data_IF_806082425002
#
_entry.id   IF_806082425002
#
_cell.length_a   1.000
_cell.length_b   1.000
_cell.length_c   1.000
_cell.angle_alpha   90.00
_cell.angle_beta   90.00
_cell.angle_gamma   90.00
#
_symmetry.space_group_name_H-M   'P 1'
#
loop_
_entity.id
_entity.type
_entity.pdbx_description
1 polymer ?
#
# COMPACT_ATOMS: atom_id res chain seq x y z
N UNK A 1 14.44 11.59 17.73
CA UNK A 1 14.23 11.49 16.17
C UNK A 1 14.77 12.33 15.19
N UNK A 2 14.97 13.78 15.35
CA UNK A 2 16.12 14.11 14.37
C UNK A 2 16.94 13.63 13.79
N UNK A 3 17.74 13.29 14.55
CA UNK A 3 19.01 12.50 13.56
C UNK A 3 18.54 11.51 13.73
N UNK A 4 17.89 10.64 14.10
CA UNK A 4 17.75 9.51 13.11
C UNK A 4 16.74 9.51 11.91
N UNK A 5 16.30 10.89 11.60
CA UNK A 5 15.82 11.44 10.62
C UNK A 5 16.75 11.77 9.26
N UNK A 6 17.26 12.55 9.81
CA UNK A 6 18.50 12.78 8.96
C UNK A 6 19.38 11.77 8.52
N UNK A 7 19.73 10.81 9.61
CA UNK A 7 20.80 9.69 8.65
C UNK A 7 19.38 9.11 8.37
N UNK A 8 19.01 8.31 8.36
CA UNK A 8 17.71 7.31 7.35
C UNK A 8 17.99 8.64 6.12
N UNK A 9 17.50 9.54 6.35
CA UNK A 9 17.10 10.58 4.38
C UNK A 9 18.71 10.93 4.23
N UNK A 10 19.92 11.23 4.90
CA UNK A 10 21.30 11.10 4.03
C UNK A 10 21.13 9.49 3.31
N UNK A 11 20.30 8.31 3.18
CA UNK A 11 20.34 7.43 2.52
C UNK A 11 19.40 7.37 1.27
N UNK A 12 18.67 8.26 1.14
CA UNK A 12 17.89 8.99 0.11
C UNK A 12 18.55 8.41 -1.48
N UNK A 13 18.24 8.38 -2.41
CA UNK A 13 19.02 8.49 -3.11
C UNK A 13 20.00 7.17 -3.40
N UNK A 14 20.37 6.38 -2.77
CA UNK A 14 21.05 5.59 -2.59
C UNK A 14 20.37 4.19 -3.06
N UNK A 15 19.72 4.74 -4.38
CA UNK A 15 18.10 3.55 -4.71
C UNK A 15 18.99 2.20 -5.37
N UNK A 16 18.04 1.80 -5.02
CA UNK A 16 18.06 -0.16 -6.16
C UNK A 16 19.07 -0.22 -6.63
N UNK A 17 19.80 -0.84 -5.66
CA UNK A 17 21.30 -1.64 -5.98
C UNK A 17 20.74 -3.32 -6.52
N UNK A 18 21.28 -3.86 -7.14
CA UNK A 18 21.25 -4.87 -7.39
C UNK A 18 21.56 -6.02 -7.00
N UNK A 19 20.70 -7.07 -6.30
CA UNK A 19 21.11 -7.77 -5.29
C UNK A 19 20.23 -7.53 -4.01
N UNK A 20 20.26 -9.72 -3.41
CA UNK A 20 20.12 -9.09 -1.85
C UNK A 20 20.91 -9.72 -0.99
N UNK A 21 22.10 -9.65 -1.57
CA UNK A 21 23.09 -9.80 -0.53
C UNK A 21 23.65 -9.38 0.72
N UNK A 22 23.41 -7.87 0.15
CA UNK A 22 23.89 -6.70 1.70
C UNK A 22 22.36 -7.47 2.26
N UNK A 23 21.42 -7.30 2.51
CA UNK A 23 20.28 -7.52 3.39
C UNK A 23 20.26 -8.93 3.66
N UNK A 24 20.61 -10.10 2.98
CA UNK A 24 21.31 -10.94 3.68
C UNK A 24 22.32 -10.80 4.55
N UNK A 25 23.38 -10.68 4.60
CA UNK A 25 24.49 -10.34 5.53
C UNK A 25 23.72 -9.35 6.65
N UNK A 26 23.03 -8.24 6.82
CA UNK A 26 22.35 -7.71 7.63
C UNK A 26 21.82 -8.37 8.17
N UNK A 27 20.82 -9.47 8.23
CA UNK A 27 19.66 -10.31 8.65
C UNK A 27 20.68 -11.10 9.51
N UNK A 28 21.30 -11.67 8.76
CA UNK A 28 22.37 -12.63 9.46
C UNK A 28 23.53 -12.35 10.81
N UNK A 29 23.73 -10.75 10.52
CA UNK A 29 24.45 -10.16 11.52
C UNK A 29 23.71 -9.75 12.66
N UNK A 30 21.67 -9.80 12.63
CA UNK A 30 21.11 -9.59 13.48
C UNK A 30 20.27 -10.61 13.84
N UNK A 31 20.89 -11.50 13.75
CA UNK A 31 20.31 -13.18 14.52
C UNK A 31 19.47 -13.47 13.36
N UNK A 32 18.60 -13.17 12.05
CA UNK A 32 18.10 -13.60 11.36
C UNK A 32 16.80 -13.28 12.20
N UNK A 33 15.98 -12.35 12.48
CA UNK A 33 14.75 -12.03 12.79
C UNK A 33 13.22 -12.38 12.45
N UNK A 34 13.87 -12.04 11.00
CA UNK A 34 12.64 -12.71 10.09
C UNK A 34 12.31 -13.82 9.82
N UNK A 35 13.00 -14.82 10.95
CA UNK A 35 12.76 -16.34 11.19
C UNK A 35 11.91 -16.69 12.64
N UNK A 36 11.81 -15.42 13.43
CA UNK A 36 10.98 -15.98 14.64
C UNK A 36 9.65 -15.99 14.56
N UNK A 37 8.91 -15.63 13.56
CA UNK A 37 7.21 -15.40 13.26
C UNK A 37 6.46 -15.39 12.09
N UNK A 38 5.78 -15.70 11.86
CA UNK A 38 4.93 -16.10 10.48
C UNK A 38 4.95 -15.26 9.68
N UNK A 39 5.22 -14.93 7.87
CA UNK A 39 5.03 -13.69 7.06
C UNK A 39 4.12 -14.20 6.24
N UNK A 40 3.25 -13.00 5.76
CA UNK A 40 2.21 -13.37 4.82
C UNK A 40 3.44 -11.72 3.81
N UNK A 41 3.24 -12.22 2.54
CA UNK A 41 4.38 -11.12 2.11
C UNK A 41 3.40 -10.80 0.66
N UNK A 42 3.54 -9.19 0.79
CA UNK A 42 2.41 -8.81 -0.25
C UNK A 42 2.96 -8.00 -1.42
N UNK A 43 2.99 -8.50 -2.64
CA UNK A 43 3.18 -7.21 -4.14
C UNK A 43 2.10 -7.03 -4.55
N UNK A 44 2.27 -6.21 -5.00
CA UNK A 44 1.13 -5.67 -6.31
C UNK A 44 1.35 -3.90 -7.02
N UNK A 45 0.94 -3.87 -8.45
CA UNK A 45 0.51 -2.55 -8.45
C UNK A 45 0.83 -1.69 -7.28
N UNK A 46 -1.42 -2.01 -7.69
CA UNK A 46 -1.91 -1.04 -6.68
C UNK A 46 -2.64 -2.34 -5.23
N UNK A 47 -3.44 -1.88 -4.62
CA UNK A 47 -3.89 -2.61 -3.71
C UNK A 47 -3.26 -3.00 -2.41
N UNK A 48 -1.77 -3.34 -2.39
CA UNK A 48 -1.27 -3.82 -1.21
C UNK A 48 -1.68 -3.18 0.12
N UNK A 49 -1.80 -2.06 0.47
CA UNK A 49 -1.77 -1.46 1.63
C UNK A 49 -3.21 -1.95 1.77
N UNK A 50 -4.62 -1.76 0.93
CA UNK A 50 -5.70 -2.25 1.21
C UNK A 50 -5.73 -3.88 1.91
N UNK A 51 -5.30 -4.48 1.22
CA UNK A 51 -5.24 -5.82 0.99
C UNK A 51 -4.70 -6.33 2.61
N UNK A 52 -3.65 -5.49 2.91
CA UNK A 52 -2.98 -5.88 4.88
C UNK A 52 -3.83 -5.07 5.35
N UNK A 53 -4.41 -4.04 5.34
CA UNK A 53 -5.67 -3.25 6.38
C UNK A 53 -6.89 -4.41 6.50
N UNK A 54 -7.13 -4.91 5.48
CA UNK A 54 -8.12 -5.76 6.08
C UNK A 54 -7.62 -7.12 6.68
N UNK A 55 -6.31 -7.47 6.02
CA UNK A 55 -5.85 -8.71 6.91
C UNK A 55 -5.73 -8.34 8.26
N UNK A 56 -4.97 -6.79 8.59
CA UNK A 56 -4.64 -6.36 9.70
C UNK A 56 -6.13 -6.69 10.94
N UNK A 57 -7.32 -6.22 10.66
CA UNK A 57 -8.21 -6.21 11.50
C UNK A 57 -9.14 -7.70 11.43
N UNK A 58 -8.88 -8.34 10.29
CA UNK A 58 -9.54 -9.89 10.02
C UNK A 58 -8.42 -10.69 11.26
N UNK A 59 -7.37 -10.35 11.15
CA UNK A 59 -6.73 -10.92 12.44
C UNK A 59 -6.54 -10.66 13.72
N UNK A 60 -6.87 -9.58 14.03
CA UNK A 60 -6.84 -8.80 15.75
C UNK A 60 -8.39 -9.00 16.06
N UNK A 61 -9.33 -9.00 15.38
CA UNK A 61 -10.43 -9.48 15.76
C UNK A 61 -10.48 -10.93 16.05
N UNK A 62 -9.48 -11.75 15.60
CA UNK A 62 -9.68 -12.82 15.82
C UNK A 62 -8.23 -13.44 17.17
N UNK A 63 -8.03 -12.35 17.78
CA UNK A 63 -7.07 -11.99 18.61
C UNK A 63 -5.86 -11.98 18.68
N UNK A 64 -4.90 -12.07 17.49
CA UNK A 64 -3.67 -12.01 16.59
C UNK A 64 -2.97 -11.05 17.07
N UNK A 65 -1.75 -10.66 17.63
CA UNK A 65 -0.89 -9.43 17.20
C UNK A 65 -0.21 -9.02 16.31
N UNK A 66 -0.50 -8.42 15.33
CA UNK A 66 -0.10 -8.34 14.03
C UNK A 66 0.61 -7.27 13.86
N UNK A 67 1.79 -7.33 13.46
CA UNK A 67 3.01 -6.23 13.21
C UNK A 67 2.58 -6.03 11.43
N UNK A 68 2.49 -4.36 11.17
CA UNK A 68 2.38 -3.88 9.66
C UNK A 68 3.95 -3.29 9.29
N UNK A 69 4.66 -4.20 7.80
CA UNK A 69 5.02 -3.14 7.60
C UNK A 69 4.99 -2.74 5.60
N UNK A 70 4.53 -1.27 5.86
CA UNK A 70 3.94 -0.64 4.83
C UNK A 70 4.50 0.74 4.08
N UNK A 71 4.27 1.10 2.86
CA UNK A 71 5.03 1.80 1.89
C UNK A 71 4.32 2.67 0.88
N UNK A 72 4.09 4.16 1.04
CA UNK A 72 4.95 4.50 1.75
C UNK A 72 4.11 4.91 2.86
N UNK A 73 4.67 6.24 3.74
CA UNK A 73 4.10 6.77 4.92
C UNK A 73 2.74 7.81 4.60
N UNK A 74 2.00 7.93 5.02
CA UNK A 74 1.24 9.25 5.02
C UNK A 74 0.99 10.58 6.10
N UNK A 75 1.38 9.64 7.10
CA UNK A 75 1.80 10.62 8.40
C UNK A 75 3.02 10.96 8.79
N UNK A 76 3.03 10.15 9.03
CA UNK A 76 4.70 9.85 9.72
C UNK A 76 5.45 8.53 8.94
N UNK A 77 7.11 8.49 9.17
CA UNK A 77 7.66 7.52 8.88
C UNK A 77 7.48 6.19 9.75
N UNK A 78 6.99 6.78 10.58
CA UNK A 78 6.24 5.40 12.03
C UNK A 78 5.26 4.92 11.12
N UNK A 79 4.18 5.38 10.48
CA UNK A 79 3.29 4.58 10.19
C UNK A 79 3.74 3.25 8.94
N UNK A 80 4.80 3.20 8.83
CA UNK A 80 5.17 2.27 7.79
C UNK A 80 4.92 0.86 9.65
N UNK A 81 5.66 0.94 10.11
CA UNK A 81 5.87 0.06 11.06
C UNK A 81 5.30 0.10 12.20
N UNK A 82 3.89 -0.89 12.49
CA UNK A 82 2.98 -0.76 13.05
C UNK A 82 2.40 -2.60 13.73
N UNK A 83 2.27 -2.09 15.22
CA UNK A 83 1.42 -3.50 15.93
C UNK A 83 0.06 -3.50 15.78
N UNK A 84 -0.62 -3.79 15.20
CA UNK A 84 -2.62 -4.05 15.44
C UNK A 84 -3.13 -2.48 14.29
N UNK A 85 -1.88 -2.09 13.74
CA UNK A 85 -1.98 -0.63 13.14
C UNK A 85 -1.76 0.71 14.21
N UNK A 86 -1.27 0.54 15.62
CA UNK A 86 -0.63 1.32 16.41
C UNK A 86 0.83 1.55 15.70
N UNK A 87 1.07 2.98 15.42
CA UNK A 87 2.84 3.37 15.23
C UNK A 87 3.93 2.59 16.33
N UNK A 88 5.12 2.49 15.59
CA UNK A 88 6.00 2.13 16.34
C UNK A 88 6.36 3.79 17.64
N UNK A 89 6.97 3.75 18.63
CA UNK A 89 7.03 4.59 19.07
C UNK A 89 8.54 5.57 18.93
N UNK A 90 8.42 6.66 19.06
CA UNK A 90 10.04 7.29 19.15
C UNK A 90 11.52 6.21 19.51
N UNK A 91 10.54 6.36 21.22
CA UNK A 91 11.79 5.47 21.58
C UNK A 91 12.27 4.16 21.31
N UNK A 92 11.19 3.27 20.86
CA UNK A 92 11.83 2.02 20.08
C UNK A 92 12.54 2.02 18.83
N UNK A 93 11.55 3.15 18.00
CA UNK A 93 12.58 3.26 16.55
C UNK A 93 13.82 4.21 16.85
N UNK A 94 13.96 4.92 17.82
CA UNK A 94 15.18 5.71 17.97
C UNK A 94 16.58 4.68 18.54
N UNK A 95 16.06 3.40 19.29
CA UNK A 95 16.52 2.71 19.75
C UNK A 95 17.25 1.39 18.59
N UNK A 96 16.11 0.82 18.04
CA UNK A 96 16.08 0.10 17.08
C UNK A 96 17.16 0.67 16.19
N UNK A 97 16.82 1.90 15.56
CA UNK A 97 17.50 2.23 14.63
C UNK A 97 19.38 2.66 15.20
N UNK A 98 19.70 2.85 16.39
CA UNK A 98 21.00 2.68 16.48
C UNK A 98 21.52 1.36 16.94
N UNK A 99 20.60 0.33 17.09
CA UNK A 99 21.28 -1.31 17.11
C UNK A 99 21.32 -1.68 15.26
N UNK A 100 20.79 -1.13 14.29
CA UNK A 100 20.77 -1.40 13.00
C UNK A 100 22.36 -0.45 12.58
N UNK A 101 22.30 0.55 13.22
CA UNK A 101 23.38 1.70 12.68
C UNK A 101 24.75 1.01 13.38
N UNK A 102 24.79 -0.06 14.57
CA UNK A 102 25.80 -0.73 14.89
C UNK A 102 26.24 -1.90 14.07
N UNK A 103 25.17 -2.51 13.85
CA UNK A 103 25.45 -3.45 12.61
C UNK A 103 25.97 -3.04 11.61
N UNK A 104 25.66 -2.04 10.96
CA UNK A 104 26.10 -1.47 9.61
C UNK A 104 27.44 -1.46 9.50
N UNK A 105 28.05 -0.74 11.12
CA UNK A 105 29.60 -0.77 10.33
C UNK A 105 30.10 -1.91 10.56
N UNK A 106 29.89 -3.04 10.97
CA UNK A 106 30.24 -4.63 10.40
C UNK A 106 30.33 -4.62 9.10
N UNK A 107 28.69 -4.81 8.54
CA UNK A 107 28.41 -5.44 7.24
C UNK A 107 29.17 -4.31 6.46
N UNK A 108 29.75 -3.07 7.06
CA UNK A 108 30.76 -2.30 5.76
C UNK A 108 32.05 -2.74 5.59
N UNK A 109 32.39 -3.69 6.43
CA UNK A 109 33.68 -4.55 6.30
C UNK A 109 33.88 -5.31 4.62
N UNK A 110 32.48 -5.55 4.41
CA UNK A 110 31.97 -6.64 3.78
C UNK A 110 31.46 -6.08 2.06
N UNK A 111 30.18 -5.25 2.60
CA UNK A 111 29.45 -4.63 1.45
C UNK A 111 29.24 -3.00 1.88
N UNK A 112 28.62 -2.43 0.79
CA UNK A 112 27.70 -0.93 0.84
C UNK A 112 27.01 -0.58 2.05
N UNK A 113 26.90 0.87 2.22
CA UNK A 113 25.77 1.50 2.97
C UNK A 113 24.50 0.87 2.79
N UNK A 114 24.00 0.88 3.39
CA UNK A 114 22.63 0.31 3.41
C UNK A 114 21.36 1.08 2.84
N UNK A 115 20.88 1.31 2.10
CA UNK A 115 19.73 2.36 1.32
C UNK A 115 18.39 2.60 2.64
N UNK A 116 17.59 3.75 2.43
CA UNK A 116 17.10 4.18 3.10
C UNK A 116 15.94 2.97 3.49
N UNK A 117 15.27 2.32 2.20
CA UNK A 117 14.50 1.21 2.36
C UNK A 117 14.90 -0.33 3.23
N UNK A 118 15.87 -0.59 3.14
CA UNK A 118 16.88 -1.34 3.54
C UNK A 118 16.81 -1.26 5.27
N UNK A 119 16.84 -0.13 5.54
CA UNK A 119 17.50 0.78 6.87
C UNK A 119 16.06 0.62 7.73
N UNK A 120 15.07 0.63 7.37
CA UNK A 120 13.82 0.93 7.40
C UNK A 120 12.84 -0.74 7.96
N UNK A 121 13.45 -1.52 6.82
CA UNK A 121 13.25 -3.07 6.67
C UNK A 121 13.96 -3.91 7.83
N UNK A 122 15.02 -3.44 8.01
CA UNK A 122 15.63 -4.48 9.72
C UNK A 122 15.28 -3.41 10.43
N UNK A 123 14.76 -2.21 10.77
CA UNK A 123 14.20 -1.83 12.27
C UNK A 123 12.76 -2.52 12.27
N UNK A 124 12.34 -3.17 11.27
CA UNK A 124 11.15 -3.38 11.50
C UNK A 124 10.67 -4.83 11.58
N UNK A 125 11.64 -5.58 11.01
CA UNK A 125 11.98 -6.74 11.42
C UNK A 125 12.58 -7.07 13.04
N UNK A 126 13.06 -6.54 13.59
CA UNK A 126 13.96 -6.50 15.15
C UNK A 126 12.83 -6.11 15.38
N UNK A 127 11.50 -4.75 15.50
CA UNK A 127 10.73 -4.61 16.32
C UNK A 127 9.84 -5.53 16.59
N UNK A 128 9.17 -6.52 15.28
CA UNK A 128 8.48 -7.30 15.31
C UNK A 128 8.71 -8.81 16.09
N UNK A 129 9.96 -9.03 16.06
CA UNK A 129 10.56 -10.04 17.02
C UNK A 129 9.98 -9.29 18.16
N UNK A 130 10.84 -7.99 19.00
CA UNK A 130 10.81 -7.83 20.22
C UNK A 130 9.37 -7.85 20.99
N UNK A 131 8.76 -7.48 19.99
CA UNK A 131 7.26 -7.46 20.72
C UNK A 131 6.37 -8.50 20.41
N UNK A 132 7.34 -9.94 19.69
CA UNK A 132 6.70 -11.00 19.93
C UNK A 132 5.33 -11.15 19.21
N UNK A 133 5.14 -10.81 17.88
CA UNK A 133 3.89 -10.58 17.03
C UNK A 133 4.00 -12.15 16.57
N UNK A 134 2.44 -12.36 16.40
CA UNK A 134 1.62 -13.73 16.08
C UNK A 134 2.45 -13.75 14.54
N UNK A 135 1.92 -12.92 13.87
CA UNK A 135 2.30 -13.09 12.81
C UNK A 135 2.79 -11.36 12.22
N UNK A 136 3.31 -11.30 10.70
CA UNK A 136 4.08 -10.00 10.13
C UNK A 136 3.40 -9.85 8.20
N UNK A 137 2.28 -8.86 8.46
CA UNK A 137 2.07 -8.31 7.23
C UNK A 137 3.06 -7.67 6.58
N UNK A 138 3.52 -7.80 5.51
CA UNK A 138 4.64 -7.62 4.90
C UNK A 138 4.67 -7.09 3.58
N UNK A 139 4.89 -5.65 3.26
CA UNK A 139 4.67 -5.03 1.85
C UNK A 139 5.85 -4.94 1.20
N UNK A 140 5.96 -5.67 -0.09
CA UNK A 140 6.96 -5.20 -1.39
C UNK A 140 6.96 -3.77 -1.25
N UNK A 141 7.97 -3.10 -1.28
CA UNK A 141 8.28 -1.71 -1.91
C UNK A 141 8.28 -1.74 -3.06
N UNK A 142 9.01 -1.87 -3.91
CA UNK A 142 9.07 -2.42 -5.51
C UNK A 142 9.31 -3.64 -6.15
N UNK A 143 8.18 -4.43 -7.23
CA UNK A 143 8.33 -5.73 -7.88
C UNK A 143 8.38 -6.95 -6.82
N UNK A 144 9.46 -7.61 -6.24
CA UNK A 144 9.25 -8.90 -5.49
C UNK A 144 10.47 -9.34 -5.33
N UNK A 145 11.11 -9.57 -6.60
CA UNK A 145 12.44 -10.86 -7.04
C UNK A 145 13.39 -10.19 -6.23
N UNK A 146 13.68 -8.75 -6.55
CA UNK A 146 15.16 -8.00 -6.02
C UNK A 146 14.76 -6.97 -4.81
N UNK A 147 13.44 -6.94 -4.16
CA UNK A 147 12.58 -5.87 -3.50
C UNK A 147 13.73 -6.39 -2.35
N UNK A 148 14.11 -5.58 -1.19
CA UNK A 148 14.25 -5.36 -0.26
C UNK A 148 13.93 -6.86 0.82
N UNK A 149 12.25 -6.54 1.30
CA UNK A 149 12.31 -7.75 1.56
C UNK A 149 11.88 -8.95 1.39
N UNK A 150 12.48 -9.41 0.26
CA UNK A 150 12.54 -10.53 -0.56
C UNK A 150 13.89 -11.48 0.45
N UNK A 151 14.23 -11.16 1.68
CA UNK A 151 14.84 -11.67 2.42
C UNK A 151 14.34 -12.79 3.40
N UNK A 152 12.98 -12.45 3.06
CA UNK A 152 11.98 -13.38 4.16
C UNK A 152 11.51 -14.21 3.35
N UNK A 153 11.02 -15.70 4.38
CA UNK A 153 10.44 -16.46 3.49
C UNK A 153 8.87 -16.47 3.87
N UNK A 154 8.06 -15.96 3.00
CA UNK A 154 6.67 -15.95 3.37
C UNK A 154 5.99 -17.04 3.10
N UNK A 155 5.14 -16.84 4.26
CA UNK A 155 4.56 -18.18 4.43
C UNK A 155 3.42 -18.36 3.36
N UNK A 156 2.68 -17.41 2.96
CA UNK A 156 1.62 -16.90 1.84
C UNK A 156 2.26 -15.52 1.13
N UNK A 157 2.03 -16.00 -0.11
CA UNK A 157 2.39 -14.99 -0.90
C UNK A 157 1.09 -14.06 -1.69
N UNK A 158 1.24 -12.48 -1.48
CA UNK A 158 0.03 -11.89 -2.41
C UNK A 158 0.54 -11.36 -3.40
N UNK A 159 -0.23 -11.43 -4.94
CA UNK A 159 -0.16 -10.56 -5.86
C UNK A 159 -1.82 -10.09 -5.83
N UNK A 160 -1.74 -8.41 -5.23
CA UNK A 160 -2.75 -7.64 -5.67
C UNK A 160 -3.54 -7.39 -6.64
N UNK A 161 -2.49 -6.78 -7.49
CA UNK A 161 -2.73 -6.56 -9.21
C UNK A 161 -1.30 -6.60 -9.88
N UNK A 162 -1.89 -6.60 -11.47
CA UNK A 162 -0.28 -6.39 -12.03
C UNK A 162 -0.69 -5.36 -12.95
N UNK A 163 0.02 -4.30 -13.52
CA UNK A 163 -0.07 -2.84 -14.12
C UNK A 163 1.38 -2.28 -14.42
N UNK A 164 1.40 -1.57 -15.44
CA UNK A 164 2.44 -1.27 -16.01
C UNK A 164 2.60 0.65 -14.63
N UNK A 165 4.17 0.22 -14.18
CA UNK A 165 4.48 1.27 -13.05
C UNK A 165 5.54 0.44 -12.90
N UNK A 166 6.41 1.65 -12.78
CA UNK A 166 7.82 1.51 -12.72
C UNK A 166 8.53 0.67 -13.50
N UNK A 167 8.69 1.03 -14.99
CA UNK A 167 8.92 0.77 -15.63
C UNK A 167 10.31 0.39 -16.31
N UNK A 168 10.92 1.62 -15.78
CA UNK A 168 12.68 2.09 -15.38
C UNK A 168 13.35 0.71 -15.00
N UNK A 169 12.85 -0.41 -13.83
CA UNK A 169 13.15 -1.20 -12.80
C UNK A 169 12.64 -2.10 -13.08
N UNK A 170 11.15 -1.99 -13.47
CA UNK A 170 10.05 -3.50 -13.61
C UNK A 170 10.28 -4.31 -15.13
N UNK A 171 10.58 -3.56 -15.94
CA UNK A 171 10.13 -3.78 -17.77
C UNK A 171 9.17 -2.94 -17.99
N UNK A 172 9.07 -3.48 -18.97
CA UNK A 172 7.82 -2.24 -20.25
C UNK A 172 6.72 -3.52 -20.65
N UNK A 173 6.60 -4.64 -19.93
CA UNK A 173 5.61 -5.23 -20.25
C UNK A 173 4.99 -6.11 -19.09
N UNK A 174 3.92 -6.61 -19.32
CA UNK A 174 3.13 -7.12 -17.84
C UNK A 174 3.57 -8.66 -17.69
N UNK A 175 4.42 -9.07 -18.43
CA UNK A 175 4.79 -10.62 -18.15
C UNK A 175 6.38 -10.28 -17.52
N UNK A 176 7.11 -9.11 -17.71
CA UNK A 176 8.55 -8.82 -17.05
C UNK A 176 7.86 -8.31 -15.44
N UNK A 177 6.53 -7.82 -15.43
CA UNK A 177 6.40 -6.83 -14.12
C UNK A 177 6.02 -8.28 -13.44
N UNK A 178 5.31 -9.08 -14.05
CA UNK A 178 4.70 -10.80 -13.28
C UNK A 178 5.72 -11.45 -13.02
N UNK A 179 7.32 -11.84 -13.35
CA UNK A 179 8.14 -12.54 -13.13
C UNK A 179 8.68 -11.72 -12.02
N UNK A 180 8.62 -10.00 -11.85
CA UNK A 180 9.28 -9.27 -10.60
C UNK A 180 8.59 -9.88 -9.51
N UNK A 181 7.52 -9.71 -9.77
CA UNK A 181 5.84 -9.98 -8.30
C UNK A 181 5.81 -11.33 -8.12
N UNK A 182 5.95 -12.36 -9.20
CA UNK A 182 6.29 -13.50 -8.96
C UNK A 182 7.54 -14.24 -8.05
N UNK A 183 8.75 -12.83 -8.00
CA UNK A 183 10.17 -13.30 -7.26
C UNK A 183 9.91 -13.67 -5.94
N UNK A 184 8.63 -13.77 -5.49
CA UNK A 184 8.64 -13.15 -3.98
C UNK A 184 7.61 -14.87 -3.06
N UNK A 185 7.52 -15.79 -4.90
CA UNK A 185 6.89 -17.22 -4.13
C UNK A 185 7.94 -18.17 -3.69
N UNK A 186 7.45 -18.76 -2.88
CA UNK A 186 8.40 -19.79 -2.11
C UNK A 186 8.57 -21.06 -1.73
N UNK A 187 9.47 -22.31 -2.64
CA UNK A 187 9.18 -23.37 -2.61
C UNK A 187 8.70 -23.78 -1.48
N UNK A 188 7.26 -24.71 -2.26
CA UNK A 188 6.25 -25.56 -1.69
C UNK A 188 5.37 -24.77 -0.69
N UNK A 189 5.27 -23.35 -0.78
CA UNK A 189 4.53 -22.66 -0.03
C UNK A 189 3.01 -22.07 -0.66
N UNK A 190 2.11 -21.53 -0.53
CA UNK A 190 0.97 -20.68 -1.04
C UNK A 190 1.19 -19.37 -1.35
N UNK A 191 0.48 -19.43 -2.86
CA UNK A 191 0.48 -17.80 -3.12
C UNK A 191 -1.42 -17.23 -3.39
N UNK A 192 -1.43 -16.30 -3.77
CA UNK A 192 -2.66 -15.73 -3.86
C UNK A 192 -2.73 -14.85 -4.30
N UNK A 193 -3.82 -15.18 -5.57
CA UNK A 193 -3.43 -13.72 -6.82
C UNK A 193 -4.61 -12.83 -7.56
N UNK A 194 -4.70 -11.85 -7.32
CA UNK A 194 -6.19 -11.45 -8.24
C UNK A 194 -6.51 -12.12 -9.44
N UNK A 195 -7.75 -11.65 -10.02
CA UNK A 195 -7.81 -11.63 -11.63
C UNK A 195 -6.75 -10.96 -12.06
N UNK A 196 -5.88 -11.35 -12.80
CA UNK A 196 -4.75 -11.00 -13.47
C UNK A 196 -5.06 -10.83 -14.67
N UNK A 197 -4.58 -10.05 -15.33
CA UNK A 197 -4.38 -10.48 -17.36
C UNK A 197 -3.52 -11.55 -18.01
N UNK A 198 -4.00 -11.99 -18.99
CA UNK A 198 -3.41 -13.16 -19.31
C UNK A 198 -2.02 -13.35 -19.29
N UNK A 199 -1.46 -12.57 -19.71
CA UNK A 199 -0.03 -12.56 -19.63
C UNK A 199 0.51 -12.67 -18.63
N UNK A 200 0.36 -12.33 -17.80
CA UNK A 200 0.74 -11.78 -16.52
C UNK A 200 0.48 -13.41 -15.50
N UNK A 201 -0.93 -13.78 -15.99
CA UNK A 201 -1.46 -14.63 -15.25
C UNK A 201 -0.48 -16.29 -15.17
N UNK A 202 -0.54 -16.38 -16.83
CA UNK A 202 0.22 -17.47 -17.35
C UNK A 202 1.86 -17.31 -16.73
N UNK A 203 2.46 -16.33 -16.03
CA UNK A 203 3.70 -16.45 -15.86
C UNK A 203 3.72 -16.62 -14.02
N UNK A 204 2.51 -16.13 -13.48
CA UNK A 204 2.56 -16.68 -12.13
C UNK A 204 2.20 -17.97 -12.10
N UNK A 205 1.25 -18.88 -13.10
CA UNK A 205 1.51 -20.00 -13.16
C UNK A 205 2.39 -21.24 -13.13
N UNK A 206 3.29 -20.17 -14.20
CA UNK A 206 4.82 -21.08 -14.47
C UNK A 206 5.67 -21.09 -13.79
N UNK A 207 5.71 -19.71 -12.73
CA UNK A 207 6.79 -20.08 -11.70
C UNK A 207 5.55 -20.43 -10.22
N UNK A 208 4.79 -20.95 -10.42
CA UNK A 208 4.29 -21.56 -9.21
C UNK A 208 4.66 -23.09 -9.54
N UNK A 209 4.52 -23.83 -10.47
CA UNK A 209 4.60 -25.21 -11.01
C UNK A 209 6.15 -25.36 -11.25
N UNK A 210 6.82 -24.05 -11.11
CA UNK A 210 8.32 -24.50 -10.86
C UNK A 210 8.75 -24.88 -9.38
N UNK A 211 7.87 -24.24 -8.71
CA UNK A 211 8.38 -23.63 -7.20
C UNK A 211 7.20 -24.88 -6.22
N UNK A 212 6.69 -25.60 -6.98
CA UNK A 212 5.38 -26.62 -6.07
C UNK A 212 4.83 -25.62 -5.26
N UNK A 213 4.68 -24.28 -5.74
CA UNK A 213 3.69 -23.60 -4.86
C UNK A 213 1.99 -23.92 -4.97
N UNK A 214 1.28 -23.76 -3.88
CA UNK A 214 -0.16 -23.91 -4.27
C UNK A 214 -1.17 -22.61 -4.50
N UNK A 215 -1.01 -22.48 -6.00
CA UNK A 215 -1.80 -21.11 -6.44
C UNK A 215 -2.97 -20.92 -5.95
N UNK A 216 -4.06 -20.22 -5.57
CA UNK A 216 -4.88 -19.59 -5.74
C UNK A 216 -5.67 -18.43 -6.22
N UNK A 217 -6.74 -18.43 -6.84
CA UNK A 217 -6.91 -17.66 -8.30
C UNK A 217 -7.81 -16.88 -7.54
N UNK A 218 -8.41 -15.63 -7.55
CA UNK A 218 -9.54 -15.00 -8.03
C UNK A 218 -10.40 -14.90 -9.16
N UNK A 219 -12.01 -15.47 -8.85
CA UNK A 219 -12.54 -15.69 -9.54
C UNK A 219 -12.75 -17.06 -10.33
N UNK A 220 -11.75 -17.64 -9.46
CA UNK A 220 -11.75 -19.29 -10.21
C UNK A 220 -11.67 -20.26 -8.83
N UNK A 221 -10.94 -20.02 -7.83
CA UNK A 221 -10.77 -20.69 -6.70
C UNK A 221 -11.21 -19.84 -4.83
N UNK A 222 -11.89 -18.55 -5.67
CA UNK A 222 -12.41 -17.59 -4.74
C UNK A 222 -12.75 -16.85 -5.20
N UNK A 223 -13.95 -16.24 -4.60
CA UNK A 223 -14.69 -14.71 -5.13
C UNK A 223 -15.21 -13.90 -3.92
N UNK A 224 -15.08 -12.94 -4.13
CA UNK A 224 -15.91 -11.73 -3.47
C UNK A 224 -16.88 -10.97 -4.82
N UNK A 225 -18.18 -10.59 -4.25
CA UNK A 225 -19.33 -9.90 -5.18
C UNK A 225 -20.23 -10.11 -4.35
N UNK A 226 -20.91 -8.29 -4.43
CA UNK A 226 -21.81 -8.32 -3.80
C UNK A 226 -21.85 -8.18 -2.11
N UNK A 227 -21.23 -8.46 -1.47
CA UNK A 227 -21.21 -8.36 -0.55
C UNK A 227 -21.41 -10.30 0.31
N UNK A 228 -20.91 -10.81 -0.80
CA UNK A 228 -20.74 -12.22 -0.89
C UNK A 228 -19.41 -12.62 -0.99
N UNK A 229 -18.86 -13.28 0.13
CA UNK A 229 -17.38 -14.49 -0.49
C UNK A 229 -17.35 -15.84 -0.33
N UNK A 230 -16.98 -16.46 -1.25
CA UNK A 230 -17.15 -17.84 -1.63
C UNK A 230 -15.88 -18.34 -2.00
N UNK A 231 -15.57 -19.18 -1.36
CA UNK A 231 -14.33 -20.41 -1.40
C UNK A 231 -14.57 -21.49 -1.04
N UNK A 232 -13.53 -22.83 -1.17
CA UNK A 232 -13.70 -23.88 -0.69
C UNK A 232 -13.32 -24.05 1.04
N UNK A 233 -12.97 -22.37 1.59
CA UNK A 233 -12.89 -22.76 2.90
C UNK A 233 -13.96 -22.41 3.23
N UNK A 234 -15.02 -21.48 2.84
CA UNK A 234 -15.91 -20.65 3.33
C UNK A 234 -17.33 -20.14 2.48
N UNK A 235 -18.33 -19.84 3.02
CA UNK A 235 -19.49 -19.38 1.89
C UNK A 235 -19.54 -17.93 2.81
N UNK A 236 -19.52 -16.77 3.01
CA UNK A 236 -19.56 -16.09 3.72
C UNK A 236 -20.85 -14.76 3.13
N UNK A 237 -21.67 -14.16 3.59
CA UNK A 237 -22.60 -13.41 2.76
C UNK A 237 -23.07 -12.45 4.22
N UNK A 238 -23.77 -11.13 3.32
CA UNK A 238 -23.83 -10.02 4.01
C UNK A 238 -22.75 -9.29 4.55
N UNK A 239 -21.48 -9.03 3.81
CA UNK A 239 -20.13 -8.72 4.19
C UNK A 239 -20.80 -7.03 3.83
N UNK A 240 -20.28 -6.23 4.79
CA UNK A 240 -20.04 -4.65 4.13
C UNK A 240 -18.56 -4.28 4.64
N UNK A 241 -17.62 -3.29 3.22
CA UNK A 241 -16.37 -3.03 3.35
C UNK A 241 -16.59 -1.58 4.35
N UNK A 242 -15.48 -1.59 4.90
CA UNK A 242 -15.11 -0.21 5.62
C UNK A 242 -14.74 1.27 4.68
N UNK A 243 -14.00 0.66 3.42
CA UNK A 243 -13.36 0.98 2.07
C UNK A 243 -14.04 0.84 1.31
N UNK A 244 -14.42 2.37 0.51
CA UNK A 244 -15.07 2.68 -0.17
C UNK A 244 -14.58 2.44 -1.93
N UNK A 245 -15.16 1.97 -2.70
CA UNK A 245 -14.98 1.57 -4.06
C UNK A 245 -14.64 0.10 -4.34
N UNK A 246 -15.76 0.09 -5.58
CA UNK A 246 -16.02 -1.38 -6.24
C UNK A 246 -14.26 -2.29 -6.18
N UNK A 247 -13.32 -1.92 -6.46
CA UNK A 247 -12.00 -2.87 -6.54
C UNK A 247 -11.75 -3.30 -4.77
N UNK A 248 -12.21 -2.65 -4.09
CA UNK A 248 -11.93 -2.99 -2.57
C UNK A 248 -12.53 -4.27 -2.37
N UNK A 249 -13.60 -4.90 -3.16
CA UNK A 249 -14.19 -6.00 -3.06
C UNK A 249 -12.76 -7.34 -3.49
N UNK A 250 -12.44 -7.05 -4.66
CA UNK A 250 -10.77 -7.16 -5.16
C UNK A 250 -10.02 -7.70 -4.02
N UNK A 251 -9.58 -6.38 -3.28
CA UNK A 251 -8.82 -6.43 -2.35
C UNK A 251 -9.25 -7.47 -0.67
N UNK A 252 -10.41 -6.89 -0.36
CA UNK A 252 -10.97 -8.36 1.29
C UNK A 252 -11.51 -9.42 0.09
N UNK A 253 -11.30 -9.74 -0.98
CA UNK A 253 -11.21 -11.10 -1.35
C UNK A 253 -9.96 -12.28 -1.60
N UNK A 254 -8.60 -11.10 -1.63
CA UNK A 254 -7.63 -11.45 -1.37
C UNK A 254 -7.26 -11.55 0.00
N UNK A 255 -7.49 -10.83 0.94
CA UNK A 255 -7.66 -10.66 2.30
C UNK A 255 -8.23 -11.68 3.21
N UNK A 256 -8.76 -12.25 2.99
CA UNK A 256 -9.97 -13.01 3.20
C UNK A 256 -9.73 -14.25 3.32
N UNK A 257 -9.14 -14.81 1.63
CA UNK A 257 -8.57 -16.04 1.05
C UNK A 257 -7.79 -16.52 1.80
N UNK A 258 -6.62 -15.26 2.08
CA UNK A 258 -5.25 -15.70 3.01
C UNK A 258 -5.37 -15.60 4.35
N UNK A 259 -6.78 -15.27 5.14
CA UNK A 259 -6.34 -14.93 6.28
C UNK A 259 -7.06 -16.47 6.39
N UNK A 260 -8.73 -16.82 5.89
CA UNK A 260 -9.18 -18.44 5.94
C UNK A 260 -7.65 -19.36 5.61
N UNK A 261 -7.01 -18.94 5.10
CA UNK A 261 -5.57 -20.52 4.49
C UNK A 261 -4.94 -20.42 5.85
N UNK A 262 -4.33 -19.33 6.27
CA UNK A 262 -3.40 -19.11 7.07
C UNK A 262 -4.37 -19.89 8.51
N UNK A 263 -5.31 -19.35 8.93
CA UNK A 263 -5.90 -19.84 9.92
C UNK A 263 -6.44 -21.71 9.89
N UNK A 264 -6.80 -22.10 8.41
CA UNK A 264 -6.93 -23.22 7.95
C UNK A 264 -5.66 -24.25 8.48
N UNK A 265 -4.60 -23.31 8.12
CA UNK A 265 -3.32 -24.36 8.01
C UNK A 265 -3.29 -24.85 9.52
N UNK A 266 -3.14 -23.73 10.44
CA UNK A 266 -3.20 -24.13 12.21
C UNK A 266 -4.25 -24.83 12.81
N UNK A 267 -5.55 -25.13 11.80
CA UNK A 267 -6.74 -25.63 12.71
C UNK A 267 -7.02 -24.57 13.69
N UNK A 268 -6.85 -23.55 13.49
CA UNK A 268 -7.88 -22.63 14.34
C UNK A 268 -9.11 -22.17 13.57
N UNK A 269 -9.95 -21.65 14.57
CA UNK A 269 -11.33 -21.35 14.68
C UNK A 269 -11.22 -20.12 13.84
N UNK A 270 -12.34 -19.35 12.94
CA UNK A 270 -12.96 -18.78 12.64
C UNK A 270 -13.96 -18.11 13.09
N UNK A 271 -14.58 -17.07 13.49
CA UNK A 271 -15.72 -16.43 13.71
C UNK A 271 -15.98 -15.50 12.45
N UNK A 272 -17.68 -16.10 11.64
CA UNK A 272 -17.97 -15.24 11.01
C UNK A 272 -18.62 -13.76 11.38
N UNK A 273 -19.08 -13.57 12.68
CA UNK A 273 -19.24 -12.14 13.30
C UNK A 273 -18.22 -11.13 13.25
N UNK A 274 -17.01 -11.85 13.93
CA UNK A 274 -15.99 -11.17 13.78
C UNK A 274 -15.23 -11.24 12.49
N UNK A 275 -15.16 -11.55 11.92
CA UNK A 275 -15.32 -11.39 10.08
C UNK A 275 -15.68 -9.80 9.63
N UNK A 276 -17.28 -10.03 9.72
CA UNK A 276 -18.22 -8.82 9.60
C UNK A 276 -17.72 -7.55 10.26
N UNK A 277 -17.51 -7.55 11.29
CA UNK A 277 -16.85 -6.50 12.07
C UNK A 277 -15.08 -5.89 11.45
N UNK A 278 -14.95 -6.83 11.17
CA UNK A 278 -13.56 -6.63 10.88
C UNK A 278 -12.99 -5.71 9.24
N UNK A 279 -14.07 -6.70 8.21
CA UNK A 279 -14.27 -5.46 6.99
C UNK A 279 -14.84 -4.59 7.11
N UNK A 280 -16.00 -4.18 7.77
CA UNK A 280 -16.88 -3.04 8.20
C UNK A 280 -15.96 -1.84 8.56
N UNK A 281 -15.39 -2.66 9.82
CA UNK A 281 -14.83 -1.18 10.35
C UNK A 281 -12.74 -0.72 9.45
N UNK A 282 -12.57 -1.51 8.74
CA UNK A 282 -11.34 -1.77 8.03
C UNK A 282 -11.02 -0.07 7.51
N UNK A 283 -10.35 0.64 7.82
CA UNK A 283 -9.83 1.92 7.16
C UNK A 283 -8.18 1.58 6.66
N UNK A 284 -8.22 2.88 5.60
CA UNK A 284 -6.43 3.46 4.98
C UNK A 284 -6.50 4.46 4.58
N UNK A 285 -5.67 5.35 5.32
CA UNK A 285 -5.69 6.49 5.37
C UNK A 285 -5.08 6.90 3.48
N UNK A 286 -6.12 7.68 2.87
CA UNK A 286 -5.59 7.97 1.32
C UNK A 286 -5.92 7.04 0.54
N UNK A 287 -6.89 6.47 0.80
CA UNK A 287 -7.53 6.00 -0.32
C UNK A 287 -9.07 5.77 -0.17
N UNK A 288 -9.66 6.69 -1.19
CA UNK A 288 -10.54 7.08 -1.27
C UNK A 288 -11.91 7.52 0.31
N UNK A 289 -10.45 7.81 1.11
CA UNK A 289 -10.72 8.64 2.93
C UNK A 289 -11.29 9.99 2.88
N UNK A 290 -12.51 9.50 3.19
CA UNK A 290 -13.69 10.91 3.38
C UNK A 290 -12.79 11.18 4.75
N UNK A 291 -12.39 12.23 4.51
CA UNK A 291 -11.88 13.29 5.85
C UNK A 291 -12.34 14.34 6.72
N UNK A 292 -13.57 14.82 5.60
CA UNK A 292 -14.81 15.47 5.94
C UNK A 292 -15.62 15.13 5.52
N UNK A 293 -16.75 15.79 5.50
CA UNK A 293 -17.95 15.31 4.81
C UNK A 293 -18.28 15.70 3.43
N UNK A 294 -17.83 16.60 2.85
CA UNK A 294 -17.14 17.33 1.86
C UNK A 294 -15.36 17.11 0.60
N UNK A 295 -14.80 16.18 1.07
CA UNK A 295 -13.67 16.13 1.23
C UNK A 295 -12.80 14.75 0.68
N UNK A 296 -12.93 13.62 -0.05
CA UNK A 296 -12.29 13.16 -0.73
C UNK A 296 -10.70 12.70 -0.41
N UNK A 297 -9.75 12.33 -0.14
CA UNK A 297 -7.98 11.69 0.02
C UNK A 297 -8.38 10.62 -0.81
N UNK A 298 -7.26 10.20 -2.05
CA UNK A 298 -7.10 9.35 -2.98
C UNK A 298 -5.63 9.16 -3.39
N UNK A 299 -4.57 8.33 -2.79
CA UNK A 299 -3.46 8.30 -3.19
C UNK A 299 -3.54 7.61 -4.89
N UNK A 300 -4.06 7.88 -5.79
CA UNK A 300 -3.95 7.51 -6.96
C UNK A 300 -2.64 8.35 -7.78
N UNK A 301 -1.44 7.21 -8.85
CA UNK A 301 -0.77 8.52 -8.88
C UNK A 301 -0.08 7.47 -10.12
N UNK A 302 -0.96 6.56 -10.97
CA UNK A 302 -0.70 6.07 -11.80
C UNK A 302 -1.95 5.91 -12.60
N UNK A 303 -2.36 5.53 -13.91
CA UNK A 303 -3.20 5.22 -14.99
C UNK A 303 -4.05 4.27 -13.76
N UNK A 304 -3.61 2.64 -13.89
CA UNK A 304 -4.53 2.07 -13.22
C UNK A 304 -5.24 2.17 -12.43
N UNK A 305 -4.51 3.32 -11.01
CA UNK A 305 -5.14 3.66 -10.10
C UNK A 305 -6.01 4.78 -10.36
N UNK A 306 -5.93 5.57 -11.40
CA UNK A 306 -6.70 6.78 -11.87
C UNK A 306 -8.00 5.91 -12.32
N UNK A 307 -7.73 5.22 -12.81
CA UNK A 307 -9.41 4.27 -13.58
C UNK A 307 -9.96 4.20 -12.77
N UNK A 308 -9.40 3.37 -11.81
CA UNK A 308 -10.57 2.76 -10.28
C UNK A 308 -11.23 4.37 -9.68
N UNK A 309 -10.54 5.06 -9.44
CA UNK A 309 -11.01 6.67 -9.26
C UNK A 309 -11.75 7.36 -10.01
N UNK A 310 -11.77 7.43 -11.16
CA UNK A 310 -13.09 7.85 -11.95
C UNK A 310 -14.10 7.07 -12.13
N UNK A 311 -14.02 5.66 -11.85
CA UNK A 311 -15.45 4.68 -11.55
C UNK A 311 -16.06 5.46 -10.31
N UNK A 312 -15.31 5.20 -9.25
CA UNK A 312 -16.19 6.18 -8.21
C UNK A 312 -16.58 7.10 -8.36
N UNK A 313 -15.66 8.16 -8.83
CA UNK A 313 -16.10 9.42 -9.24
C UNK A 313 -17.54 10.05 -9.86
N UNK A 314 -17.61 8.88 -11.11
CA UNK A 314 -18.77 8.54 -11.76
C UNK A 314 -19.84 8.42 -11.39
N UNK A 315 -19.30 7.45 -10.25
CA UNK A 315 -21.09 6.84 -9.25
C UNK A 315 -21.50 8.01 -8.52
N UNK A 316 -20.65 9.02 -8.25
CA UNK A 316 -21.28 10.40 -7.24
C UNK A 316 -22.01 11.21 -8.16
N UNK A 317 -21.40 11.35 -9.07
CA UNK A 317 -21.96 12.23 -10.11
C UNK A 317 -23.27 11.71 -10.82
N UNK A 318 -23.73 10.43 -10.96
CA UNK A 318 -24.95 9.81 -10.95
C UNK A 318 -25.50 10.00 -9.91
N UNK A 319 -25.23 10.07 -8.48
CA UNK A 319 -26.00 10.37 -7.77
C UNK A 319 -26.62 11.76 -7.63
N UNK A 320 -25.83 12.74 -8.53
CA UNK A 320 -26.46 13.84 -8.65
C UNK A 320 -25.20 14.56 -7.95
N UNK A 321 -24.19 14.64 -7.07
CA UNK A 321 -23.12 15.24 -6.75
C UNK A 321 -22.62 16.34 -7.99
N UNK A 322 -21.88 17.10 -7.14
CA UNK A 322 -21.21 18.43 -8.22
C UNK A 322 -19.89 18.19 -7.87
N UNK A 323 -18.90 17.64 -8.62
CA UNK A 323 -17.59 17.63 -8.42
C UNK A 323 -15.92 18.59 -8.78
N UNK A 324 -15.00 18.64 -7.69
CA UNK A 324 -14.09 19.29 -8.21
C UNK A 324 -12.83 17.82 -7.92
N UNK A 325 -12.12 18.30 -8.81
CA UNK A 325 -10.66 17.85 -8.60
C UNK A 325 -9.51 18.70 -8.25
N UNK A 326 -8.85 18.58 -7.12
CA UNK A 326 -7.45 19.02 -6.94
C UNK A 326 -6.23 18.41 -6.92
N UNK A 327 -5.78 18.55 -8.43
CA UNK A 327 -4.29 17.37 -8.64
C UNK A 327 -3.20 17.82 -8.42
N UNK A 328 -2.52 17.19 -7.66
CA UNK A 328 -1.46 17.42 -7.35
C UNK A 328 -0.09 16.14 -7.74
N UNK A 329 1.12 16.28 -8.98
CA UNK A 329 1.67 14.95 -8.61
C UNK A 329 3.36 15.26 -8.66
N UNK A 330 3.84 14.80 -8.68
CA UNK A 330 5.86 14.36 -8.99
C UNK A 330 5.71 14.65 -10.46
N UNK A 331 6.81 15.35 -11.01
CA UNK A 331 7.54 15.43 -12.37
C UNK A 331 7.84 13.91 -13.07
N UNK A 332 8.35 13.16 -11.75
CA UNK A 332 8.55 11.67 -12.77
C UNK A 332 7.74 10.45 -13.17
N UNK A 333 6.34 11.21 -12.78
CA UNK A 333 5.31 10.44 -13.48
C UNK A 333 4.35 10.97 -14.21
N UNK A 334 3.47 10.22 -15.53
CA UNK A 334 2.93 10.34 -15.90
C UNK A 334 1.74 11.14 -16.17
N UNK A 335 1.84 12.29 -15.15
CA UNK A 335 1.13 13.07 -14.73
C UNK A 335 0.38 13.95 -16.12
N UNK A 336 0.91 13.92 -17.31
CA UNK A 336 0.26 14.72 -18.19
C UNK A 336 -0.92 13.48 -19.10
N UNK A 337 -0.51 12.55 -19.12
CA UNK A 337 -1.36 11.12 -19.49
C UNK A 337 -2.83 11.23 -18.31
N UNK A 338 -2.47 11.13 -16.92
CA UNK A 338 -3.16 11.17 -16.04
C UNK A 338 -4.26 12.30 -15.80
N UNK A 339 -3.75 13.84 -16.39
CA UNK A 339 -4.33 14.79 -16.54
C UNK A 339 -5.50 14.96 -17.67
N UNK A 340 -4.84 14.05 -18.73
CA UNK A 340 -5.70 13.89 -20.13
C UNK A 340 -6.74 13.21 -19.89
N UNK A 341 -6.72 11.75 -18.92
CA UNK A 341 -7.59 11.03 -18.88
C UNK A 341 -8.79 11.48 -17.58
N UNK A 342 -8.00 12.28 -16.89
CA UNK A 342 -9.30 12.93 -15.94
C UNK A 342 -10.50 13.70 -16.82
N UNK A 343 -9.78 14.56 -17.61
CA UNK A 343 -10.16 15.95 -18.17
C UNK A 343 -11.22 15.02 -19.73
N UNK A 344 -10.74 13.74 -19.87
CA UNK A 344 -11.73 13.20 -21.41
C UNK A 344 -12.67 11.77 -20.51
N UNK A 345 -12.44 11.49 -19.20
CA UNK A 345 -13.14 11.29 -18.63
C UNK A 345 -14.53 11.51 -17.30
N UNK A 346 -14.27 12.90 -17.29
CA UNK A 346 -14.82 13.41 -15.93
C UNK A 346 -15.22 14.84 -17.05
N UNK A 347 -15.88 14.81 -17.67
CA UNK A 347 -15.98 16.66 -18.15
C UNK A 347 -16.78 17.33 -17.29
N UNK A 348 -17.57 16.95 -16.65
CA UNK A 348 -18.66 17.52 -15.64
C UNK A 348 -17.89 17.74 -14.56
N UNK A 349 -16.95 17.47 -14.34
CA UNK A 349 -16.11 18.08 -13.15
C UNK A 349 -15.18 18.74 -13.47
N UNK A 350 -14.84 19.83 -12.09
CA UNK A 350 -13.83 20.74 -12.80
C UNK A 350 -12.71 20.84 -11.71
N UNK A 351 -11.15 19.83 -12.88
CA UNK A 351 -10.05 20.08 -12.59
C UNK A 351 -9.37 21.06 -11.88
N UNK A 352 -8.58 21.45 -10.92
CA UNK A 352 -7.67 22.40 -10.74
C UNK A 352 -6.31 21.19 -10.38
N UNK A 353 -5.27 22.28 -10.71
CA UNK A 353 -3.65 21.61 -10.60
C UNK A 353 -2.91 22.36 -9.97
N UNK A 354 -2.36 21.77 -8.63
CA UNK A 354 -1.65 22.23 -8.02
C UNK A 354 0.14 22.48 -7.77
N UNK A 355 1.22 22.85 -7.10
CA UNK A 355 2.11 22.55 -6.68
C UNK A 355 2.11 22.19 -5.13
N UNK A 356 2.92 21.20 -4.55
CA UNK A 356 3.05 21.36 -2.93
C UNK A 356 4.38 21.24 -2.89
N UNK A 357 4.61 21.10 -1.37
CA UNK A 357 5.83 21.14 -0.58
C UNK A 357 6.96 19.70 -0.69
N UNK A 358 6.99 19.44 -1.87
CA UNK A 358 7.68 17.88 -1.71
C UNK A 358 9.01 18.31 -3.10
N UNK A 359 9.97 17.76 -2.99
CA UNK A 359 11.00 17.63 -3.64
C UNK A 359 10.43 17.06 -5.47
N UNK A 360 10.53 17.60 -6.55
CA UNK A 360 10.12 16.87 -7.63
C UNK A 360 8.38 17.19 -7.94
N UNK A 361 8.03 17.69 -7.20
CA UNK A 361 6.14 18.41 -7.33
C UNK A 361 6.54 18.90 -8.80
N UNK A 362 5.49 19.16 -9.20
CA UNK A 362 4.97 19.93 -10.53
C UNK A 362 5.36 21.75 -9.87
N UNK A 363 5.91 21.96 -10.78
CA UNK A 363 6.24 23.71 -10.59
C UNK A 363 5.35 24.41 -11.42
N UNK A 364 5.23 25.85 -11.10
CA UNK A 364 4.33 26.61 -12.52
C UNK A 364 4.25 26.63 -13.58
N UNK A 365 5.43 26.19 -14.05
CA UNK A 365 6.08 25.74 -15.54
C UNK A 365 5.14 24.71 -16.06
N UNK A 366 5.03 23.72 -15.13
CA UNK A 366 4.58 22.53 -15.55
C UNK A 366 2.92 22.61 -15.45
N UNK A 367 2.14 23.77 -14.73
CA UNK A 367 0.89 23.84 -14.90
C UNK A 367 0.39 24.59 -15.75
N UNK A 368 1.23 25.40 -16.91
CA UNK A 368 0.42 25.83 -18.04
C UNK A 368 -0.18 24.95 -19.13
N UNK A 369 -1.38 25.46 -18.99
CA UNK A 369 -2.71 25.41 -19.90
C UNK A 369 -3.57 24.38 -19.23
N UNK A 370 -3.19 23.95 -17.68
CA UNK A 370 -4.50 23.75 -16.82
C UNK A 370 -4.53 24.83 -16.00
N UNK A 371 -5.97 24.33 -15.51
CA UNK A 371 -6.45 25.84 -14.16
C UNK A 371 -5.67 25.26 -13.31
N UNK A 372 -4.86 26.30 -12.80
CA UNK A 372 -3.65 26.16 -11.78
C UNK A 372 -4.71 26.81 -10.77
N UNK A 373 -3.55 26.47 -9.26
CA UNK A 373 -4.06 27.40 -8.32
C UNK A 373 -2.56 27.28 -7.39
N UNK A 374 -2.42 28.68 -6.97
CA UNK A 374 -1.07 29.04 -6.25
C UNK A 374 -1.25 28.30 -4.67
N UNK A 375 -2.62 28.57 -4.03
CA UNK A 375 -2.34 27.73 -2.47
C UNK A 375 -3.40 26.42 -2.24
N UNK A 376 -3.09 25.28 -2.44
CA UNK A 376 -4.11 24.33 -2.31
C UNK A 376 -4.48 24.47 -0.81
N UNK A 377 -4.26 25.35 0.47
CA UNK A 377 -4.83 25.37 1.53
C UNK A 377 -5.89 26.61 1.29
N UNK A 378 -5.39 27.80 0.78
CA UNK A 378 -6.69 28.73 0.62
C UNK A 378 -7.83 27.98 -0.36
N UNK A 379 -7.45 27.32 -1.25
CA UNK A 379 -8.43 26.73 -1.92
C UNK A 379 -8.98 25.50 -1.15
N UNK A 380 -8.97 24.67 -0.60
CA UNK A 380 -9.72 23.85 0.41
C UNK A 380 -10.52 24.84 1.23
N UNK A 381 -9.58 25.31 1.64
CA UNK A 381 -10.79 26.18 3.09
C UNK A 381 -12.13 27.71 2.53
N UNK A 382 -11.56 27.58 1.30
CA UNK A 382 -12.63 28.67 0.68
C UNK A 382 -14.04 27.38 0.04
N UNK A 383 -13.24 26.09 -0.38
CA UNK A 383 -14.05 25.11 -0.59
C UNK A 383 -15.12 24.80 0.61
N UNK A 384 -14.18 24.45 1.39
CA UNK A 384 -15.09 23.87 2.77
C UNK A 384 -16.20 24.72 3.16
N UNK A 385 -16.02 26.57 3.23
CA UNK A 385 -16.76 27.47 3.51
C UNK A 385 -17.81 27.79 2.75
N UNK A 386 -17.83 27.48 1.74
CA UNK A 386 -18.83 27.33 0.72
C UNK A 386 -19.58 26.59 -0.08
N UNK A 387 -18.92 25.17 0.18
CA UNK A 387 -19.79 23.97 0.03
C UNK A 387 -21.18 23.75 0.35
N UNK A 388 -21.78 23.36 -0.59
CA UNK A 388 -23.45 22.92 -0.42
C UNK A 388 -23.26 21.20 -0.24
N UNK A 389 -24.53 20.82 0.35
CA UNK A 389 -24.74 18.98 0.56
C UNK A 389 -24.66 18.30 -0.74
N UNK A 390 -24.50 18.60 -1.89
CA UNK A 390 -23.92 18.02 -2.75
C UNK A 390 -22.54 17.70 -3.62
N UNK A 391 -21.92 19.10 -2.53
CA UNK A 391 -20.31 19.57 -3.23
C UNK A 391 -19.51 18.55 -2.99
N UNK A 392 -18.85 17.93 -3.39
CA UNK A 392 -17.48 17.03 -3.13
C UNK A 392 -16.51 17.37 -3.74
N UNK A 393 -15.12 17.63 -3.02
CA UNK A 393 -14.00 17.64 -3.66
C UNK A 393 -12.88 16.71 -3.38
N UNK A 394 -12.41 16.02 -4.28
CA UNK A 394 -11.42 14.78 -4.57
C UNK A 394 -10.21 15.42 -4.86
N UNK A 395 -9.23 14.84 -3.99
CA UNK A 395 -7.94 15.56 -3.78
C UNK A 395 -6.72 14.16 -4.53
N UNK A 396 -6.31 14.43 -5.27
CA UNK A 396 -5.60 13.19 -5.87
C UNK A 396 -4.08 13.34 -6.89
N UNK A 397 -3.36 12.77 -6.95
CA UNK A 397 -2.67 12.64 -7.88
C UNK A 397 -1.22 12.46 -7.43
N UNK A 398 -1.34 12.23 -5.84
CA UNK A 398 0.18 11.56 -4.94
C UNK A 398 0.00 11.17 -3.71
N UNK A 399 0.72 10.25 -3.37
CA UNK A 399 0.71 9.98 -2.10
C UNK A 399 1.23 11.32 -1.29
N UNK A 400 1.88 11.62 -1.19
CA UNK A 400 2.68 12.90 -1.00
C UNK A 400 1.52 13.73 -0.84
N UNK A 401 1.21 14.46 -1.50
CA UNK A 401 0.11 15.55 -1.84
C UNK A 401 -0.54 15.41 -0.72
N UNK A 402 -1.49 14.12 -1.31
CA UNK A 402 -2.34 13.57 -0.32
C UNK A 402 -2.33 13.78 1.36
N UNK A 403 -1.02 13.62 1.31
CA UNK A 403 -0.32 13.73 2.83
C UNK A 403 -0.23 15.03 3.33
N UNK A 404 0.33 15.81 2.75
CA UNK A 404 0.25 17.19 2.96
C UNK A 404 -1.21 17.74 3.33
N UNK A 405 -2.07 17.73 2.82
CA UNK A 405 -3.63 17.97 2.45
C UNK A 405 -4.08 17.19 3.85
N UNK A 406 -3.83 15.98 3.97
CA UNK A 406 -4.20 15.09 5.26
C UNK A 406 -3.64 16.24 6.45
N UNK A 407 -2.49 15.90 6.62
CA UNK A 407 -1.60 16.75 7.80
C UNK A 407 -2.37 18.25 7.92
N UNK A 408 -2.67 18.93 7.16
CA UNK A 408 -3.58 19.97 7.29
C UNK A 408 -5.00 20.15 8.07
N UNK A 409 -5.82 19.40 7.20
CA UNK A 409 -7.07 19.01 7.48
C UNK A 409 -7.29 18.86 9.05
N UNK A 410 -6.47 17.71 9.21
CA UNK A 410 -6.57 17.12 10.49
C UNK A 410 -5.99 17.95 11.76
N UNK A 411 -4.99 19.47 11.28
CA UNK A 411 -4.77 20.12 12.33
C UNK A 411 -5.68 21.02 12.43
N UNK A 412 -6.64 21.66 11.81
CA UNK A 412 -7.79 22.18 11.81
C UNK A 412 -8.66 21.89 12.30
N UNK A 413 -9.24 20.40 12.66
CA UNK A 413 -10.35 20.23 13.47
C UNK A 413 -9.60 20.30 15.01
N UNK A 414 -8.34 20.38 14.95
CA UNK A 414 -7.92 20.29 16.77
C UNK A 414 -7.91 21.29 17.03
N UNK A 415 -8.39 22.62 16.73
CA UNK A 415 -9.09 24.03 17.53
C UNK A 415 -10.15 24.18 17.64
N UNK A 416 -11.15 23.59 17.19
CA UNK A 416 -12.79 23.44 17.51
C UNK A 416 -12.99 23.05 18.96
#
# INVERSE_FOLDING_TARGET
MIEVEKWLHSRIGLNFRSGLGRMQRAVDLLGNPEQTYPIIHVTGTNGKGSTIAFMRELFVDHGKTVGTFTSPHIVSIHDRICINGDPVSDADFIRLADQVKTMEQELLETHDQLSFFELLTLIALLYFKEQEVDLVLLEVGIGGLLDTTNVVTGEIAIITSIGLDHQETLGNSLEEIAEQKAGIFKLGRAAVIANLAPEAQIVCQKVSEDLGVTLYQADKDFSFKEGQFSSALAELGQLKLGLEGVYQEENAALALQTFLLFMNQRGEKVDGEAIRCALKTTSWAGRLEAVTEHIYLDGAHNLPALERLVEFIQQKIQQGYQLQILFGALKRKDYGGMLTYLTEHLPDATLYVTSFDYQGSLEEQDLKGYTSISSYRDFIDHFEASAGEQDLLFVTGSLYFISEVRAYLMASDSFD
#
